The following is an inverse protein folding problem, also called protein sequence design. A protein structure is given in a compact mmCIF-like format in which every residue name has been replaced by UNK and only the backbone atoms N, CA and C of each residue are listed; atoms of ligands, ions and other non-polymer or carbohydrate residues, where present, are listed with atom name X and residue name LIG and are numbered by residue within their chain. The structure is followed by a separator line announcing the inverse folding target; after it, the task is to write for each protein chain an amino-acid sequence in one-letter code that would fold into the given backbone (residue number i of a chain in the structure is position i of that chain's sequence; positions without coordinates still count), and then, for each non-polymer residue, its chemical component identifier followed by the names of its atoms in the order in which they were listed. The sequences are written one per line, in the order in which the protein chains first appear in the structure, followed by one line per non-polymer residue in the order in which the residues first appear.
data_IF_259540871518
#
_entry.id   IF_259540871518
#
_cell.length_a   1.000
_cell.length_b   1.000
_cell.length_c   1.000
_cell.angle_alpha   90.00
_cell.angle_beta   90.00
_cell.angle_gamma   90.00
#
_symmetry.space_group_name_H-M   'P 1'
#
loop_
_entity.id
_entity.type
_entity.pdbx_description
1 polymer ?
#
# COMPACT_ATOMS: atom_id res chain seq x y z
N UNK A 1 -5.92 8.66 -15.03
CA UNK A 1 -6.90 9.19 -13.91
C UNK A 1 -6.41 8.58 -12.71
N UNK A 2 -7.01 8.29 -11.79
CA UNK A 2 -6.46 7.43 -10.28
C UNK A 2 -7.84 7.18 -9.62
N UNK A 3 -7.92 6.11 -9.32
CA UNK A 3 -8.93 5.33 -8.29
C UNK A 3 -8.99 5.19 -6.94
N UNK A 4 -9.05 5.70 -5.69
CA UNK A 4 -9.24 5.55 -4.54
C UNK A 4 -9.55 4.07 -4.00
N UNK A 5 -9.36 3.48 -2.95
CA UNK A 5 -9.64 2.71 -2.25
C UNK A 5 -9.46 2.70 -0.65
N UNK A 6 -9.72 2.21 0.31
CA UNK A 6 -9.17 1.75 1.76
C UNK A 6 -9.78 0.63 2.01
N UNK A 7 -9.31 -0.38 1.43
CA UNK A 7 -9.80 -1.78 1.22
C UNK A 7 -8.69 -2.41 1.58
N UNK A 8 -8.68 -3.11 2.90
CA UNK A 8 -7.34 -4.07 3.45
C UNK A 8 -7.10 -4.89 2.28
N UNK A 9 -5.70 -4.86 2.29
CA UNK A 9 -4.33 -6.14 2.00
C UNK A 9 -3.73 -6.45 2.63
N UNK A 10 -3.39 -8.00 2.34
CA UNK A 10 -2.29 -8.76 2.81
C UNK A 10 -1.18 -8.29 2.00
N UNK A 11 0.31 -7.68 2.88
CA UNK A 11 1.28 -7.59 2.37
C UNK A 11 2.32 -8.88 2.82
N UNK A 12 2.76 -9.45 1.98
CA UNK A 12 4.13 -10.23 1.57
C UNK A 12 5.48 -9.52 1.86
N UNK A 13 6.06 -9.98 2.55
CA UNK A 13 7.65 -9.80 2.85
C UNK A 13 8.14 -10.36 2.81
N UNK A 14 9.76 -10.69 1.99
CA UNK A 14 10.63 -10.96 2.19
C UNK A 14 11.89 -10.55 2.30
N UNK A 15 12.94 -10.85 3.40
CA UNK A 15 13.93 -9.92 3.91
C UNK A 15 13.85 -8.45 4.45
N UNK A 16 12.65 -8.15 4.95
CA UNK A 16 11.50 -7.20 5.19
C UNK A 16 11.96 -5.74 4.21
N UNK A 17 11.22 -6.46 3.14
CA UNK A 17 11.27 -5.71 2.04
C UNK A 17 9.76 -6.22 0.98
N UNK A 18 9.01 -5.07 0.56
CA UNK A 18 7.58 -5.59 0.26
C UNK A 18 7.34 -6.78 -1.18
N UNK A 19 7.43 -7.73 -1.35
CA UNK A 19 7.64 -8.91 -2.56
C UNK A 19 6.66 -8.59 -3.15
N UNK A 20 5.06 -9.09 -2.73
CA UNK A 20 3.78 -8.64 -3.03
C UNK A 20 2.78 -8.53 -2.12
N UNK A 21 1.50 -8.02 -2.51
CA UNK A 21 0.36 -7.62 -1.78
C UNK A 21 -0.94 -8.62 -2.72
N UNK A 22 -1.65 -9.11 -1.86
CA UNK A 22 -3.11 -9.49 -2.14
C UNK A 22 -4.62 -8.37 -1.52
N UNK A 23 -5.17 -8.54 -2.94
CA UNK A 23 -6.12 -7.40 -3.11
C UNK A 23 -7.31 -8.08 -3.96
N UNK A 24 -8.52 -7.92 -3.37
CA UNK A 24 -9.54 -8.89 -3.45
C UNK A 24 -9.66 -10.24 -4.28
N UNK A 25 -8.67 -11.01 -3.61
CA UNK A 25 -8.33 -12.70 -3.83
C UNK A 25 -7.15 -12.67 -4.94
N UNK A 26 -6.74 -11.28 -5.61
CA UNK A 26 -5.80 -11.42 -6.08
C UNK A 26 -4.22 -10.82 -6.07
N UNK A 27 -3.07 -11.55 -6.26
CA UNK A 27 -1.66 -11.32 -6.41
C UNK A 27 -1.05 -10.50 -7.11
N UNK A 28 -0.90 -9.26 -6.94
CA UNK A 28 0.46 -8.51 -7.26
C UNK A 28 1.72 -7.89 -7.04
N UNK A 29 2.85 -8.99 -7.65
CA UNK A 29 3.99 -9.08 -7.18
C UNK A 29 4.62 -7.52 -7.35
N UNK A 30 5.19 -7.18 -6.17
CA UNK A 30 6.33 -6.16 -6.23
C UNK A 30 7.16 -6.08 -6.55
N UNK A 31 7.93 -5.02 -7.92
CA UNK A 31 8.93 -5.20 -8.34
C UNK A 31 9.97 -4.18 -7.59
N UNK A 32 9.53 -2.85 -7.13
CA UNK A 32 9.82 -1.98 -6.42
C UNK A 32 9.28 -1.15 -5.99
N UNK A 33 9.75 -0.13 -4.59
CA UNK A 33 8.72 0.90 -3.73
C UNK A 33 9.36 2.10 -4.42
N UNK A 34 8.77 2.73 -5.74
CA UNK A 34 8.91 3.87 -5.87
C UNK A 34 9.08 5.18 -5.16
N UNK A 35 8.25 5.00 -3.94
CA UNK A 35 8.23 6.54 -2.95
C UNK A 35 7.48 6.15 -1.79
N UNK A 36 8.40 6.26 -0.52
CA UNK A 36 7.87 5.90 0.74
C UNK A 36 7.47 7.59 1.94
N UNK A 37 6.44 7.57 2.69
CA UNK A 37 6.27 8.47 3.33
C UNK A 37 5.61 8.32 4.80
N UNK A 38 6.13 8.77 5.33
CA UNK A 38 5.56 8.83 6.74
C UNK A 38 4.47 10.13 7.05
N UNK A 39 3.14 9.78 7.13
CA UNK A 39 2.23 11.10 7.97
C UNK A 39 1.75 10.33 9.35
N UNK A 40 2.70 11.21 10.41
CA UNK A 40 2.43 11.52 11.35
C UNK A 40 0.64 12.17 12.07
N UNK A 41 -0.26 11.91 12.60
CA UNK A 41 -1.36 12.29 12.19
C UNK A 41 -1.03 14.09 13.42
N UNK A 42 -2.08 14.61 13.33
CA UNK A 42 -1.94 16.19 14.18
C UNK A 42 -1.74 15.63 15.66
N UNK A 43 -1.29 16.41 16.10
CA UNK A 43 -0.61 16.76 17.68
C UNK A 43 -2.40 16.40 18.44
N UNK A 44 -3.17 17.39 18.06
CA UNK A 44 -3.89 17.71 18.47
C UNK A 44 -5.02 16.40 18.44
N UNK A 45 -4.95 15.76 17.33
CA UNK A 45 -5.72 14.87 17.48
C UNK A 45 -5.05 13.25 17.25
N UNK A 46 -5.91 12.14 18.18
CA UNK A 46 -5.08 11.00 18.09
C UNK A 46 -5.15 10.22 17.26
N UNK A 47 -4.74 10.79 16.19
CA UNK A 47 -4.40 10.30 14.60
C UNK A 47 -3.39 9.31 14.49
N UNK A 48 -3.55 8.16 14.43
CA UNK A 48 -2.44 7.13 14.42
C UNK A 48 -1.19 7.40 13.47
N UNK A 49 0.16 7.31 12.66
CA UNK A 49 0.95 7.29 12.09
C UNK A 49 0.54 6.37 11.24
N UNK A 50 0.30 6.99 9.95
CA UNK A 50 0.60 6.34 8.41
C UNK A 50 1.48 5.86 7.62
N UNK A 51 1.84 5.03 7.01
CA UNK A 51 3.56 4.93 6.29
C UNK A 51 2.42 4.87 5.01
N UNK A 52 2.84 5.33 4.13
CA UNK A 52 2.65 5.24 2.83
C UNK A 52 3.45 4.75 1.91
N UNK A 53 3.47 3.99 0.96
CA UNK A 53 4.38 3.45 -0.02
C UNK A 53 3.72 3.33 -1.87
N UNK A 54 4.32 4.02 -2.16
CA UNK A 54 4.02 3.40 -3.86
C UNK A 54 4.65 2.65 -4.55
N UNK A 55 4.13 1.50 -4.68
CA UNK A 55 4.71 0.51 -5.47
C UNK A 55 4.55 -0.33 -7.12
N UNK A 56 5.45 0.14 -7.47
CA UNK A 56 5.55 -0.98 -9.08
C UNK A 56 4.89 -2.31 -8.71
N UNK A 57 3.86 -2.62 -9.42
CA UNK A 57 3.41 -4.16 -9.21
C UNK A 57 2.65 -4.63 -10.45
N UNK A 58 2.99 -5.64 -11.08
CA UNK A 58 1.89 -6.79 -11.51
C UNK A 58 0.97 -7.63 -11.33
N UNK A 59 -0.19 -7.58 -12.22
CA UNK A 59 -0.86 -8.31 -12.00
C UNK A 59 -1.33 -8.90 -13.52
N UNK A 60 -1.40 -10.43 -13.51
CA UNK A 60 -1.44 -11.08 -14.49
C UNK A 60 -1.10 -10.59 -15.90
N UNK A 61 -0.04 -10.00 -16.53
CA UNK A 61 1.32 -9.57 -17.38
C UNK A 61 1.20 -8.36 -17.07
N UNK A 62 -0.02 -7.15 -16.44
CA UNK A 62 0.15 -5.47 -16.93
C UNK A 62 0.88 -5.19 -15.30
N UNK A 63 1.24 -4.12 -15.61
CA UNK A 63 2.11 -3.16 -14.68
C UNK A 63 1.53 -2.04 -14.38
N UNK A 64 1.42 -1.76 -13.12
CA UNK A 64 0.50 -0.50 -12.58
C UNK A 64 1.62 -0.13 -11.12
N UNK A 65 1.18 1.27 -10.77
CA UNK A 65 1.04 1.77 -9.60
C UNK A 65 0.09 1.68 -8.28
N UNK A 66 0.97 1.36 -7.10
CA UNK A 66 -0.40 1.44 -6.32
C UNK A 66 0.21 2.08 -4.95
N UNK A 67 -0.63 2.72 -4.74
CA UNK A 67 0.06 3.56 -3.41
C UNK A 67 -0.93 2.43 -2.01
N UNK A 68 -0.01 2.05 -1.40
CA UNK A 68 -0.20 1.08 0.02
C UNK A 68 0.21 1.71 1.45
N UNK A 69 -1.34 1.83 2.19
CA UNK A 69 -0.92 2.66 3.69
C UNK A 69 -1.14 1.33 4.47
N UNK A 70 -0.13 1.54 5.59
CA UNK A 70 -0.34 1.30 6.50
C UNK A 70 -1.08 1.70 7.88
N UNK A 71 -1.99 1.39 8.11
CA UNK A 71 -2.54 2.53 9.85
C UNK A 71 -2.31 1.76 10.96
N UNK A 72 -1.47 2.37 11.30
CA UNK A 72 -0.93 1.98 12.90
C UNK A 72 -1.97 1.32 13.63
N UNK A 73 -3.15 2.40 13.90
CA UNK A 73 -4.19 1.89 14.71
C UNK A 73 -4.93 1.02 14.51
N UNK A 74 -4.56 0.31 13.17
CA UNK A 74 -5.62 -0.76 12.94
C UNK A 74 -4.84 -1.86 12.73
N UNK A 75 -3.61 -1.80 12.72
CA UNK A 75 -2.56 -2.31 12.71
C UNK A 75 -2.02 -3.18 11.14
N UNK A 76 -2.74 -2.93 9.83
CA UNK A 76 -3.27 -3.45 8.84
C UNK A 76 -3.26 -2.54 7.72
N UNK A 77 -2.34 -3.23 6.62
CA UNK A 77 -2.46 -2.14 5.36
C UNK A 77 -3.67 -2.36 4.40
N UNK A 78 -3.40 -1.04 3.93
CA UNK A 78 -4.87 -0.74 2.49
C UNK A 78 -4.20 -0.67 1.47
N UNK A 79 -5.21 -0.95 0.15
CA UNK A 79 -5.05 -0.17 -0.78
C UNK A 79 -5.41 0.99 -0.57
N UNK A 80 -4.74 2.55 -0.97
CA UNK A 80 -5.17 3.75 -1.22
C UNK A 80 -5.53 3.78 -2.19
N UNK A 81 -4.99 3.84 -3.14
CA UNK A 81 -4.64 4.32 -4.75
C UNK A 81 -4.17 3.64 -5.81
N UNK A 82 -5.29 3.44 -6.98
CA UNK A 82 -4.39 2.97 -8.12
C UNK A 82 -4.19 3.95 -9.06
N UNK A 83 -2.96 4.00 -9.72
CA UNK A 83 -2.75 5.11 -10.73
C UNK A 83 -3.13 4.26 -12.03
N UNK A 84 -3.89 4.95 -12.98
CA UNK A 84 -4.10 3.91 -14.16
C UNK A 84 -2.89 4.49 -15.32
#
# INVERSE_FOLDING_TARGET
MSKRYQEPIELRLADRRPQAFVWRGRNYEIKEVLKRWTVSGDWWQKESRRLHAVVAAKRYGEWGQYEIVYVAKRRQWFLHRVYD
#
